data_IF_425765713680
#
_entry.id   IF_425765713680
#
_cell.length_a   1.000
_cell.length_b   1.000
_cell.length_c   1.000
_cell.angle_alpha   90.00
_cell.angle_beta   90.00
_cell.angle_gamma   90.00
#
_symmetry.space_group_name_H-M   'P 1'
#
loop_
_entity.id
_entity.type
_entity.pdbx_description
1 polymer ?
#
# COMPACT_ATOMS: atom_id res chain seq x y z
N UNK A 1 81.75 52.75 40.23
CA UNK A 1 81.83 51.78 40.21
C UNK A 1 79.68 51.68 40.72
N UNK A 2 78.92 52.78 41.70
CA UNK A 2 78.21 52.73 41.93
C UNK A 2 76.49 52.97 40.63
N UNK A 3 77.59 53.17 39.67
CA UNK A 3 76.41 54.06 38.79
C UNK A 3 76.29 52.83 37.58
N UNK A 4 77.00 52.16 37.32
CA UNK A 4 77.17 50.69 36.71
C UNK A 4 76.18 49.82 36.75
N UNK A 5 76.68 49.61 38.61
CA UNK A 5 75.10 48.86 39.26
C UNK A 5 74.02 49.02 39.16
N UNK A 6 73.70 50.39 39.53
CA UNK A 6 72.21 50.36 39.29
C UNK A 6 71.56 50.09 38.02
N UNK A 7 72.33 50.56 36.67
CA UNK A 7 72.32 50.42 35.62
C UNK A 7 71.65 48.77 34.93
N UNK A 8 73.02 48.40 35.72
CA UNK A 8 72.68 46.46 35.30
C UNK A 8 71.59 46.02 36.49
N UNK A 9 71.00 46.99 37.65
CA UNK A 9 69.71 46.49 38.27
C UNK A 9 68.30 47.04 37.42
N UNK A 10 68.67 47.67 36.89
CA UNK A 10 67.54 48.30 36.09
C UNK A 10 67.32 47.60 34.55
N UNK A 11 68.51 46.66 34.23
CA UNK A 11 68.13 45.92 33.23
C UNK A 11 67.48 44.80 33.40
N UNK A 12 67.96 44.68 34.66
CA UNK A 12 67.72 42.83 35.30
C UNK A 12 65.95 43.09 35.63
N UNK A 13 65.67 44.03 36.38
CA UNK A 13 64.07 44.21 36.83
C UNK A 13 63.29 44.38 35.13
N UNK A 14 63.77 45.03 33.91
CA UNK A 14 63.02 45.03 33.22
C UNK A 14 63.31 43.72 32.36
N UNK A 15 63.74 42.91 32.12
CA UNK A 15 64.46 41.85 31.97
C UNK A 15 63.52 40.60 32.68
N UNK A 16 63.47 40.35 33.85
CA UNK A 16 62.45 40.11 34.40
C UNK A 16 61.04 39.75 34.23
N UNK A 17 60.77 41.13 34.29
CA UNK A 17 59.17 41.75 33.77
C UNK A 17 58.79 41.08 32.50
N UNK A 18 59.64 41.01 31.50
CA UNK A 18 59.10 40.39 29.78
C UNK A 18 59.64 39.21 30.01
N UNK A 19 60.16 38.47 31.26
CA UNK A 19 60.19 37.07 30.83
C UNK A 19 58.75 36.79 32.00
N UNK A 20 58.06 37.21 33.04
CA UNK A 20 56.83 37.24 33.78
C UNK A 20 55.53 37.50 32.53
N UNK A 21 55.66 38.28 31.46
CA UNK A 21 54.87 38.59 30.09
C UNK A 21 54.82 37.02 29.32
N UNK A 22 55.89 37.08 29.04
CA UNK A 22 56.11 35.86 28.20
C UNK A 22 55.59 34.46 29.09
N UNK A 23 55.90 34.41 29.79
CA UNK A 23 55.29 32.96 31.23
C UNK A 23 53.53 32.85 31.32
N UNK A 24 53.25 34.06 31.43
CA UNK A 24 51.74 34.41 31.22
C UNK A 24 50.89 33.91 29.65
N UNK A 25 51.91 34.58 28.48
CA UNK A 25 51.28 34.44 27.71
C UNK A 25 52.10 32.94 26.65
N UNK A 26 52.46 32.64 27.34
CA UNK A 26 52.84 30.76 27.40
C UNK A 26 52.01 29.70 27.92
N UNK A 27 51.12 30.30 29.41
CA UNK A 27 50.51 29.80 29.71
C UNK A 27 48.87 29.73 29.36
N UNK A 28 48.81 31.28 28.48
CA UNK A 28 47.37 31.12 27.90
C UNK A 28 47.78 30.08 26.88
N UNK A 29 48.64 30.15 25.96
CA UNK A 29 48.69 29.34 24.64
C UNK A 29 48.19 27.99 24.74
N UNK A 30 48.77 27.45 26.07
CA UNK A 30 48.75 26.00 26.91
C UNK A 30 47.46 25.68 26.85
N UNK A 31 46.86 26.57 27.92
CA UNK A 31 45.53 26.32 27.72
C UNK A 31 44.57 25.87 26.73
N UNK A 32 44.65 26.94 25.91
CA UNK A 32 44.07 27.04 24.24
C UNK A 32 44.43 26.18 23.93
N UNK A 33 45.25 25.72 23.25
CA UNK A 33 46.06 24.19 23.19
C UNK A 33 45.21 22.86 23.53
N UNK A 34 45.07 22.51 25.10
CA UNK A 34 44.38 22.00 25.69
C UNK A 34 42.82 22.02 25.27
N UNK A 35 42.26 22.80 25.29
CA UNK A 35 41.22 23.08 24.44
C UNK A 35 40.36 22.83 23.12
N UNK A 36 41.43 22.94 22.20
CA UNK A 36 41.57 22.57 20.90
C UNK A 36 41.97 21.00 20.95
N UNK A 37 42.61 20.63 21.62
CA UNK A 37 42.92 19.11 21.85
C UNK A 37 41.71 18.50 21.95
N UNK A 38 40.43 18.96 23.13
CA UNK A 38 39.47 18.37 23.89
C UNK A 38 38.67 18.28 22.48
N UNK A 39 38.00 19.75 21.70
CA UNK A 39 37.47 19.97 20.62
C UNK A 39 38.07 18.94 19.32
N UNK A 40 39.22 19.04 19.25
CA UNK A 40 38.99 17.86 18.63
C UNK A 40 39.24 16.26 18.58
N UNK A 41 39.10 15.77 19.63
CA UNK A 41 38.97 14.52 20.66
C UNK A 41 37.00 14.25 20.41
N UNK A 42 36.55 15.25 20.43
CA UNK A 42 34.77 15.32 20.37
C UNK A 42 34.38 15.79 18.88
N UNK A 43 34.74 16.11 18.03
CA UNK A 43 34.75 16.13 16.70
C UNK A 43 35.23 14.95 16.04
N UNK A 44 36.52 14.32 16.35
CA UNK A 44 36.64 12.08 16.22
C UNK A 44 34.95 11.94 16.64
N UNK A 45 34.80 12.26 17.54
CA UNK A 45 33.66 10.90 18.24
C UNK A 45 32.50 11.17 17.75
N UNK A 46 32.33 12.53 17.41
CA UNK A 46 31.13 12.99 16.36
C UNK A 46 30.91 12.24 14.80
N UNK A 47 32.12 12.24 14.42
CA UNK A 47 32.45 12.06 12.78
C UNK A 47 32.01 10.26 13.31
N UNK A 48 32.65 9.64 14.05
CA UNK A 48 32.47 8.70 14.04
C UNK A 48 30.50 7.81 14.27
N UNK A 49 30.28 9.02 15.08
CA UNK A 49 28.60 8.69 15.12
C UNK A 49 27.86 8.94 13.92
N UNK A 50 28.08 9.94 13.05
CA UNK A 50 27.53 10.21 11.92
C UNK A 50 27.74 9.06 10.80
N UNK A 51 28.66 8.55 10.93
CA UNK A 51 28.97 7.77 9.94
C UNK A 51 28.69 5.98 10.68
N UNK A 52 28.13 5.96 12.15
CA UNK A 52 27.34 4.68 12.20
C UNK A 52 25.72 5.17 11.83
N UNK A 53 25.26 6.26 12.29
CA UNK A 53 23.68 6.85 11.87
C UNK A 53 23.41 6.55 10.03
N UNK A 54 24.71 6.66 9.66
CA UNK A 54 24.25 6.45 7.87
C UNK A 54 24.17 5.09 7.66
N UNK A 55 25.05 4.32 8.13
CA UNK A 55 24.80 2.94 7.98
C UNK A 55 23.43 2.25 8.49
N UNK A 56 22.80 2.86 9.30
CA UNK A 56 21.93 2.54 10.16
C UNK A 56 20.69 3.08 9.03
N UNK A 57 21.04 4.67 8.70
CA UNK A 57 20.10 4.79 7.82
C UNK A 57 19.78 4.27 6.15
N UNK A 58 20.89 3.65 6.30
CA UNK A 58 20.97 2.73 5.06
C UNK A 58 20.16 1.39 4.92
N UNK A 59 20.32 0.42 5.95
CA UNK A 59 20.01 -0.27 6.55
C UNK A 59 17.93 -0.40 6.81
N UNK A 60 17.76 0.59 7.38
CA UNK A 60 15.94 1.34 7.29
C UNK A 60 15.72 1.21 6.12
N UNK A 61 16.30 2.08 5.02
CA UNK A 61 16.05 2.35 3.60
C UNK A 61 15.34 0.97 2.70
N UNK A 62 16.81 0.55 3.17
CA UNK A 62 16.68 -1.05 2.60
C UNK A 62 15.68 -1.95 2.51
N UNK A 63 14.99 -2.05 3.85
CA UNK A 63 14.36 -2.32 4.49
C UNK A 63 13.03 -2.06 3.99
N UNK A 64 12.87 -0.74 3.84
CA UNK A 64 11.27 -0.18 3.41
C UNK A 64 11.30 -0.34 2.00
N UNK A 65 12.24 -0.29 1.01
CA UNK A 65 12.63 -0.60 -0.01
C UNK A 65 11.96 -1.92 -0.66
N UNK A 66 12.46 -3.12 0.30
CA UNK A 66 12.10 -4.43 0.48
C UNK A 66 10.20 -4.95 0.84
N UNK A 67 9.84 -4.25 1.43
CA UNK A 67 8.72 -3.92 2.30
C UNK A 67 7.49 -3.46 0.81
N UNK A 68 7.89 -2.09 0.47
CA UNK A 68 6.96 -1.57 -0.65
C UNK A 68 7.31 -2.84 -2.05
N UNK A 69 8.37 -3.53 -2.36
CA UNK A 69 7.96 -4.35 -3.39
C UNK A 69 7.27 -5.68 -3.04
N UNK A 70 7.50 -6.15 -2.21
CA UNK A 70 6.32 -6.94 -1.25
C UNK A 70 5.41 -6.60 -1.30
N UNK A 71 4.52 -5.60 -1.10
CA UNK A 71 3.74 -4.58 -0.87
C UNK A 71 2.81 -5.02 -2.66
N UNK A 72 3.71 -4.05 -3.41
CA UNK A 72 3.37 -4.38 -4.96
C UNK A 72 2.76 -6.05 -5.14
N UNK A 73 3.75 -7.06 -4.84
CA UNK A 73 3.51 -8.30 -5.24
C UNK A 73 2.01 -8.68 -4.62
N UNK A 74 2.12 -8.75 -3.53
CA UNK A 74 0.45 -9.09 -2.75
C UNK A 74 -0.30 -8.15 -3.22
N UNK A 75 -0.25 -6.89 -4.06
CA UNK A 75 -1.60 -6.30 -4.48
C UNK A 75 -2.01 -7.00 -6.02
N UNK A 76 -0.84 -7.34 -6.40
CA UNK A 76 -0.89 -8.33 -7.76
C UNK A 76 -2.06 -9.61 -7.57
N UNK A 77 -1.55 -9.88 -6.24
CA UNK A 77 -1.95 -11.34 -6.73
C UNK A 77 -3.55 -11.13 -5.63
N UNK A 78 -3.57 -10.36 -4.58
CA UNK A 78 -4.68 -10.05 -4.25
C UNK A 78 -6.08 -9.71 -4.76
N UNK A 79 -5.96 -8.62 -5.74
CA UNK A 79 -6.44 -8.44 -7.14
C UNK A 79 -7.00 -9.48 -8.08
N UNK A 80 -6.03 -10.02 -8.63
CA UNK A 80 -6.05 -11.41 -9.56
C UNK A 80 -6.83 -12.43 -8.73
N UNK A 81 -6.94 -13.45 -7.37
CA UNK A 81 -8.09 -13.72 -6.49
C UNK A 81 -8.87 -12.90 -6.84
N UNK A 82 -9.24 -11.41 -6.39
CA UNK A 82 -10.58 -10.71 -6.17
C UNK A 82 -11.49 -11.10 -7.50
N UNK A 83 -11.12 -10.77 -8.51
CA UNK A 83 -11.27 -10.92 -10.33
C UNK A 83 -11.79 -12.67 -10.26
N UNK A 84 -10.93 -13.56 -9.71
CA UNK A 84 -11.36 -15.15 -9.95
C UNK A 84 -12.74 -15.21 -8.85
N UNK A 85 -12.38 -14.73 -7.96
CA UNK A 85 -13.54 -14.81 -7.02
C UNK A 85 -15.13 -14.52 -7.29
N UNK A 86 -14.73 -12.87 -8.05
CA UNK A 86 -15.75 -12.23 -8.77
C UNK A 86 -16.26 -12.88 -9.77
N UNK A 87 -15.89 -13.51 -10.68
CA UNK A 87 -16.10 -14.21 -11.54
C UNK A 87 -16.66 -15.69 -11.31
N UNK A 88 -16.52 -16.40 -10.62
CA UNK A 88 -17.08 -17.44 -9.70
C UNK A 88 -17.79 -17.17 -8.76
N UNK A 89 -18.54 -16.08 -8.55
CA UNK A 89 -19.87 -15.52 -7.33
C UNK A 89 -20.64 -15.31 -8.90
N UNK A 90 -19.94 -14.74 -9.75
CA UNK A 90 -21.12 -14.00 -11.10
C UNK A 90 -21.74 -15.65 -11.45
N UNK A 91 -20.77 -16.79 -11.84
CA UNK A 91 -21.29 -17.84 -12.56
C UNK A 91 -21.44 -18.59 -10.92
N UNK A 92 -21.89 -18.18 -10.16
CA UNK A 92 -22.82 -19.17 -9.09
C UNK A 92 -23.73 -18.22 -8.70
N UNK A 93 -24.00 -16.86 -9.16
CA UNK A 93 -25.45 -16.48 -8.90
C UNK A 93 -25.86 -16.63 -10.24
N UNK A 94 -25.76 -16.84 -11.20
CA UNK A 94 -26.03 -17.35 -12.60
C UNK A 94 -26.84 -18.87 -12.37
N UNK A 95 -26.75 -19.37 -11.22
CA UNK A 95 -26.62 -21.17 -11.37
C UNK A 95 -27.59 -21.23 -10.26
N UNK A 96 -27.11 -20.84 -8.95
CA UNK A 96 -27.41 -21.09 -7.50
C UNK A 96 -27.67 -19.60 -7.49
N UNK A 97 -29.44 -18.85 -7.39
CA UNK A 97 -30.46 -20.04 -6.84
C UNK A 97 -31.40 -19.42 -8.23
N UNK A 98 -31.62 -20.83 -8.88
CA UNK A 98 -33.25 -21.10 -8.73
C UNK A 98 -33.84 -21.68 -7.63
N UNK A 99 -33.78 -20.55 -6.55
CA UNK A 99 -34.86 -21.36 -5.83
C UNK A 99 -36.09 -20.22 -6.93
N UNK A 100 -37.06 -21.65 -6.75
CA UNK A 100 -38.10 -21.31 -7.97
C UNK A 100 -38.95 -20.51 -7.34
N UNK A 101 -38.66 -19.06 -8.45
CA UNK A 101 -39.33 -17.74 -7.40
C UNK A 101 -40.87 -18.06 -7.27
N UNK A 102 -41.17 -17.66 -5.47
CA UNK A 102 -42.57 -18.16 -5.15
C UNK A 102 -43.29 -16.82 -6.22
N UNK A 103 -44.52 -17.16 -6.81
CA UNK A 103 -45.39 -16.60 -7.62
C UNK A 103 -46.37 -15.60 -7.12
N UNK A 104 -46.52 -16.06 -5.44
CA UNK A 104 -46.79 -14.99 -4.25
C UNK A 104 -46.23 -13.70 -4.08
N UNK A 105 -44.76 -13.65 -4.21
CA UNK A 105 -43.24 -12.67 -3.65
C UNK A 105 -43.20 -11.91 -5.11
N UNK A 106 -43.90 -11.97 -6.33
CA UNK A 106 -42.83 -11.86 -7.45
C UNK A 106 -44.75 -11.18 -8.18
N UNK A 107 -45.04 -10.29 -8.22
CA UNK A 107 -46.14 -9.52 -8.69
C UNK A 107 -46.41 -9.21 -10.23
N UNK A 108 -44.80 -8.54 -10.54
CA UNK A 108 -44.41 -8.05 -11.94
C UNK A 108 -43.89 -9.45 -12.65
N UNK A 109 -43.64 -9.35 -14.10
CA UNK A 109 -42.42 -9.54 -15.05
C UNK A 109 -41.20 -9.64 -14.83
N UNK A 110 -40.56 -10.54 -14.14
CA UNK A 110 -39.01 -9.98 -14.17
C UNK A 110 -38.06 -9.18 -15.05
N UNK A 111 -38.78 -9.63 -16.10
CA UNK A 111 -38.09 -8.70 -17.25
C UNK A 111 -38.51 -7.06 -17.63
N UNK A 112 -39.57 -7.34 -18.37
CA UNK A 112 -40.73 -5.99 -18.56
C UNK A 112 -41.31 -5.06 -17.40
N UNK A 113 -40.85 -5.96 -16.27
CA UNK A 113 -41.97 -4.97 -15.09
C UNK A 113 -43.18 -4.99 -15.21
N UNK A 114 -44.15 -5.19 -15.75
CA UNK A 114 -45.17 -5.64 -16.06
C UNK A 114 -46.34 -6.34 -14.78
N UNK A 115 -47.37 -6.14 -14.31
CA UNK A 115 -47.82 -6.73 -13.29
C UNK A 115 -48.51 -7.73 -13.82
N UNK A 116 -48.44 -8.79 -13.13
CA UNK A 116 -49.37 -9.82 -13.57
C UNK A 116 -50.86 -9.91 -13.46
N UNK A 117 -51.54 -10.24 -14.23
CA UNK A 117 -53.21 -10.51 -13.97
C UNK A 117 -53.64 -12.11 -14.77
N UNK A 118 -55.26 -11.68 -14.54
CA UNK A 118 -55.86 -13.29 -15.14
C UNK A 118 -55.06 -13.66 -16.53
N UNK A 119 -55.15 -12.26 -17.20
CA UNK A 119 -54.54 -12.40 -18.85
C UNK A 119 -53.08 -12.25 -18.91
N UNK A 120 -52.35 -11.93 -18.14
CA UNK A 120 -50.85 -11.76 -17.97
C UNK A 120 -50.24 -12.76 -16.96
N UNK A 121 -50.52 -13.88 -17.31
CA UNK A 121 -49.97 -15.21 -16.42
C UNK A 121 -48.37 -15.42 -16.05
N UNK A 122 -48.01 -15.94 -15.28
CA UNK A 122 -46.87 -16.46 -14.65
C UNK A 122 -46.07 -17.33 -15.39
N UNK A 123 -45.25 -17.68 -15.75
CA UNK A 123 -43.81 -18.80 -15.88
C UNK A 123 -42.51 -18.64 -15.75
N UNK A 124 -42.38 -19.92 -15.24
CA UNK A 124 -41.03 -20.06 -14.59
C UNK A 124 -39.91 -19.99 -15.82
N UNK A 125 -38.57 -19.12 -15.64
CA UNK A 125 -37.40 -19.92 -16.72
C UNK A 125 -36.93 -21.43 -16.13
N UNK A 126 -36.63 -22.01 -17.11
CA UNK A 126 -36.15 -23.55 -16.45
C UNK A 126 -34.38 -23.28 -16.17
N UNK A 127 -34.09 -22.02 -16.62
CA UNK A 127 -32.63 -22.22 -16.56
C UNK A 127 -32.45 -21.21 -15.38
N UNK A 128 -32.73 -19.95 -14.87
CA UNK A 128 -32.51 -18.95 -13.54
C UNK A 128 -33.76 -18.61 -12.69
N UNK A 129 -34.42 -19.63 -12.71
CA UNK A 129 -36.18 -19.98 -12.05
C UNK A 129 -36.65 -18.66 -11.80
N UNK A 130 -36.38 -17.79 -12.18
CA UNK A 130 -37.47 -16.21 -12.05
C UNK A 130 -38.70 -16.52 -12.65
N UNK A 131 -39.21 -15.51 -12.62
CA UNK A 131 -40.69 -15.62 -12.83
C UNK A 131 -41.37 -14.43 -14.22
N UNK A 132 -42.05 -14.15 -15.18
CA UNK A 132 -41.91 -14.07 -16.71
C UNK A 132 -42.92 -13.92 -17.12
N UNK A 133 -43.34 -12.97 -17.91
CA UNK A 133 -45.19 -13.18 -18.70
C UNK A 133 -45.07 -13.85 -20.30
N UNK A 134 -45.37 -14.08 -20.75
CA UNK A 134 -45.73 -15.09 -22.30
C UNK A 134 -44.48 -14.67 -22.98
N UNK A 135 -44.80 -12.84 -23.19
CA UNK A 135 -43.81 -12.43 -24.06
C UNK A 135 -42.13 -12.32 -23.85
N UNK A 136 -41.80 -12.26 -22.69
CA UNK A 136 -40.09 -12.46 -22.16
C UNK A 136 -39.93 -13.96 -22.03
N UNK A 137 -40.75 -14.98 -22.34
CA UNK A 137 -40.50 -16.18 -22.12
C UNK A 137 -41.05 -17.26 -23.47
N UNK A 138 -41.46 -17.13 -24.48
CA UNK A 138 -42.02 -17.47 -25.02
C UNK A 138 -40.72 -18.75 -26.22
N UNK A 139 -40.07 -18.71 -25.75
CA UNK A 139 -38.48 -19.56 -26.44
C UNK A 139 -38.62 -20.55 -25.71
N UNK A 140 -38.29 -22.22 -26.11
CA UNK A 140 -37.34 -23.33 -25.44
C UNK A 140 -36.68 -23.32 -26.11
N UNK A 141 -35.29 -23.91 -25.11
CA UNK A 141 -34.12 -24.95 -25.54
C UNK A 141 -34.29 -25.84 -24.52
N UNK A 142 -33.17 -26.83 -25.46
CA UNK A 142 -32.67 -28.08 -24.42
C UNK A 142 -31.82 -27.59 -23.38
N UNK A 143 -31.74 -28.24 -22.28
CA UNK A 143 -30.57 -27.25 -20.86
C UNK A 143 -29.95 -29.11 -20.54
N UNK A 144 -29.01 -28.73 -19.96
CA UNK A 144 -28.47 -30.03 -19.66
C UNK A 144 -29.46 -31.00 -18.37
N UNK A 145 -30.27 -30.38 -17.95
CA UNK A 145 -31.11 -30.54 -17.11
C UNK A 145 -32.71 -31.75 -17.56
N UNK A 146 -32.31 -31.46 -18.68
CA UNK A 146 -34.12 -31.87 -19.61
C UNK A 146 -33.19 -32.44 -20.90
N UNK A 147 -33.72 -33.40 -21.17
CA UNK A 147 -33.91 -33.84 -22.98
C UNK A 147 -34.45 -33.17 -23.45
N UNK A 148 -35.39 -32.92 -23.30
CA UNK A 148 -36.72 -32.53 -24.13
C UNK A 148 -36.67 -30.26 -23.57
N UNK A 149 -36.32 -29.68 -25.01
CA UNK A 149 -36.49 -28.11 -24.93
C UNK A 149 -37.88 -27.37 -23.83
N UNK A 150 -37.00 -26.93 -22.82
CA UNK A 150 -37.54 -26.34 -22.00
C UNK A 150 -37.78 -24.95 -21.94
N UNK A 151 -39.12 -24.31 -21.67
CA UNK A 151 -39.03 -22.95 -21.23
C UNK A 151 -38.17 -21.85 -20.57
N UNK A 152 -37.58 -21.02 -21.62
CA UNK A 152 -36.51 -20.47 -20.92
C UNK A 152 -36.83 -18.46 -21.47
N UNK A 153 -36.29 -17.42 -20.51
CA UNK A 153 -36.58 -16.09 -21.05
C UNK A 153 -36.02 -16.00 -21.73
N UNK A 154 -36.21 -14.94 -22.57
CA UNK A 154 -35.61 -14.21 -23.72
C UNK A 154 -33.91 -13.85 -23.25
N UNK A 155 -33.23 -13.58 -21.90
CA UNK A 155 -32.16 -13.58 -21.75
C UNK A 155 -31.36 -14.70 -21.44
N UNK A 156 -31.63 -15.96 -20.70
CA UNK A 156 -31.20 -17.36 -21.16
C UNK A 156 -31.07 -17.63 -22.31
N UNK A 157 -31.77 -17.31 -23.37
CA UNK A 157 -31.85 -17.81 -24.68
C UNK A 157 -31.01 -17.16 -25.51
N UNK A 158 -30.58 -15.98 -24.94
CA UNK A 158 -29.45 -14.90 -25.56
C UNK A 158 -28.07 -15.73 -24.90
N UNK A 159 -28.26 -15.75 -23.60
CA UNK A 159 -26.76 -16.06 -23.04
C UNK A 159 -25.98 -17.97 -23.53
N UNK A 160 -27.25 -18.34 -23.67
CA UNK A 160 -27.26 -19.92 -23.78
C UNK A 160 -26.75 -20.08 -25.81
N UNK A 161 -27.58 -19.23 -26.44
CA UNK A 161 -26.89 -19.31 -27.70
C UNK A 161 -25.49 -18.73 -27.95
N UNK A 162 -25.33 -17.52 -27.58
CA UNK A 162 -23.83 -17.35 -27.78
C UNK A 162 -23.04 -18.09 -27.03
N UNK A 163 -23.24 -19.39 -25.96
CA UNK A 163 -22.52 -20.18 -25.24
C UNK A 163 -22.41 -21.11 -26.28
N UNK A 164 -23.04 -21.69 -26.73
CA UNK A 164 -22.94 -22.38 -27.75
C UNK A 164 -22.48 -22.21 -29.85
N UNK A 165 -22.78 -21.11 -29.76
CA UNK A 165 -21.99 -21.01 -31.04
C UNK A 165 -20.36 -20.64 -30.78
N UNK A 166 -19.97 -20.18 -29.33
CA UNK A 166 -18.58 -20.05 -29.07
C UNK A 166 -17.94 -21.35 -28.86
N UNK A 167 -18.42 -22.47 -29.33
CA UNK A 167 -17.82 -23.82 -29.20
C UNK A 167 -17.70 -24.00 -30.86
#
# INVERSE_FOLDING_TARGET
>A
ANTKLIEQSKVTENQTSQIEILKAELNKQTIQLNDLKITSDELALHKSKVEELDKQLKVSRKRCEEQERSLCEMAVVVNSSKLEAESLRESHSAFNDAEWANDSENPNCFLCQCSFSVSRRRHHCRNCGLIFCHECSSRKMTLPSSAKPVRICDTCHALLLHRYSAK
#
